data_IF_824562114024
#
_entry.id   IF_824562114024
#
_cell.length_a   1.000
_cell.length_b   1.000
_cell.length_c   1.000
_cell.angle_alpha   90.00
_cell.angle_beta   90.00
_cell.angle_gamma   90.00
#
_symmetry.space_group_name_H-M   'P 1'
#
loop_
_entity.id
_entity.type
_entity.pdbx_description
1 polymer ?
#
# COMPACT_ATOMS: atom_id res chain seq x y z
N UNK A 1 18.79 -1.08 0.61
CA UNK A 1 18.33 -2.50 0.31
C UNK A 1 17.93 -2.32 -1.45
N UNK A 2 18.42 -3.40 -1.80
CA UNK A 2 18.12 -3.80 -3.47
C UNK A 2 16.49 -4.55 -3.86
N UNK A 3 15.96 -3.93 -5.07
CA UNK A 3 14.89 -5.31 -5.18
C UNK A 3 14.94 -6.78 -5.23
N UNK A 4 14.28 -7.19 -4.36
CA UNK A 4 14.88 -8.76 -4.23
C UNK A 4 16.08 -9.32 -2.88
N UNK A 5 16.21 -7.80 -2.50
CA UNK A 5 17.44 -8.36 -1.25
C UNK A 5 16.37 -8.73 -0.28
N UNK A 6 16.87 -10.48 0.38
CA UNK A 6 17.11 -10.06 2.07
C UNK A 6 17.89 -9.72 2.84
N UNK A 7 17.76 -9.73 3.80
CA UNK A 7 18.56 -9.11 4.89
C UNK A 7 18.19 -9.16 6.27
N UNK A 8 19.31 -9.55 6.78
CA UNK A 8 19.02 -9.56 8.38
C UNK A 8 20.12 -8.61 9.05
N UNK A 9 18.72 -7.78 10.03
CA UNK A 9 19.43 -6.31 10.75
C UNK A 9 18.97 -6.66 11.93
N UNK A 10 20.26 -5.79 13.02
CA UNK A 10 19.81 -5.81 14.38
C UNK A 10 19.79 -4.39 15.11
N UNK A 11 18.52 -4.72 15.64
CA UNK A 11 18.04 -3.35 15.71
C UNK A 11 18.07 -2.94 17.35
N UNK A 12 18.75 -2.00 17.36
CA UNK A 12 18.96 -2.03 18.68
C UNK A 12 17.36 -1.47 19.40
N UNK A 13 17.16 -1.66 21.23
CA UNK A 13 16.25 -0.64 21.61
C UNK A 13 15.25 0.84 21.03
N UNK A 14 15.94 1.32 21.21
CA UNK A 14 16.50 3.08 20.54
C UNK A 14 15.38 2.87 19.38
N UNK A 15 15.94 2.03 18.63
CA UNK A 15 15.18 2.19 17.33
C UNK A 15 14.34 1.17 17.06
N UNK A 16 13.47 0.38 17.99
CA UNK A 16 12.67 -0.09 17.88
C UNK A 16 11.69 0.30 19.00
N UNK A 17 11.09 -0.97 19.98
CA UNK A 17 10.23 -0.90 20.79
C UNK A 17 10.54 -0.22 22.44
N UNK A 18 11.90 0.44 22.64
CA UNK A 18 12.57 0.95 23.61
C UNK A 18 11.97 0.51 25.36
N UNK A 19 12.03 1.20 25.74
CA UNK A 19 11.76 0.72 27.54
C UNK A 19 10.30 0.42 27.55
N UNK A 20 9.33 0.73 26.36
CA UNK A 20 8.04 0.02 27.11
C UNK A 20 7.90 -1.51 26.10
N UNK A 21 8.65 -1.38 25.28
CA UNK A 21 8.29 -3.19 24.74
C UNK A 21 6.97 -3.39 23.84
N UNK A 22 6.60 -4.39 23.69
CA UNK A 22 5.55 -4.73 23.19
C UNK A 22 4.63 -6.30 23.75
N UNK A 23 4.44 -6.20 25.42
CA UNK A 23 4.24 -6.95 25.91
C UNK A 23 2.76 -7.83 25.67
N UNK A 24 3.11 -9.09 26.23
CA UNK A 24 3.54 -9.99 26.34
C UNK A 24 4.74 -10.43 25.64
N UNK A 25 4.58 -9.81 24.06
CA UNK A 25 5.17 -10.03 22.99
C UNK A 25 6.83 -9.76 23.02
N UNK A 26 7.04 -8.87 23.76
CA UNK A 26 8.78 -7.94 23.35
C UNK A 26 8.69 -7.35 24.72
N UNK A 27 10.02 -7.80 25.21
CA UNK A 27 10.51 -7.36 26.67
C UNK A 27 10.77 -6.05 26.59
N UNK A 28 10.86 -4.96 27.32
CA UNK A 28 11.77 -3.94 27.71
C UNK A 28 12.84 -3.91 27.10
N UNK A 29 13.40 -3.16 26.51
CA UNK A 29 14.59 -2.54 25.91
C UNK A 29 15.50 -3.96 24.96
N UNK A 30 14.30 -4.86 24.35
CA UNK A 30 14.95 -5.90 24.09
C UNK A 30 15.40 -5.51 22.25
N UNK A 31 16.12 -5.77 22.43
CA UNK A 31 17.61 -5.96 20.81
C UNK A 31 16.51 -6.71 19.84
N UNK A 32 16.18 -6.59 18.21
CA UNK A 32 14.82 -7.11 17.52
C UNK A 32 16.35 -7.31 16.35
N UNK A 33 16.19 -8.81 15.92
CA UNK A 33 16.58 -9.05 14.65
C UNK A 33 15.52 -8.95 13.80
N UNK A 34 15.39 -8.40 12.76
CA UNK A 34 14.21 -8.48 11.71
C UNK A 34 14.64 -9.28 10.65
N UNK A 35 14.58 -9.74 9.91
CA UNK A 35 14.48 -10.41 8.39
C UNK A 35 13.71 -9.64 7.91
N UNK A 36 13.86 -9.08 6.79
CA UNK A 36 13.31 -8.42 6.03
C UNK A 36 13.69 -8.52 4.15
N UNK A 37 12.85 -8.71 3.64
CA UNK A 37 12.95 -9.09 2.08
C UNK A 37 12.18 -7.55 1.60
N UNK A 38 13.17 -7.17 0.62
CA UNK A 38 12.74 -5.78 -0.63
C UNK A 38 11.68 -6.46 -1.60
N UNK A 39 10.78 -6.63 -1.83
CA UNK A 39 9.77 -7.52 -3.02
C UNK A 39 9.70 -6.18 -3.76
N UNK A 40 9.97 -4.52 -3.42
CA UNK A 40 9.83 -3.92 -4.67
C UNK A 40 9.85 -1.94 -3.92
N UNK A 41 10.78 -1.41 -4.20
CA UNK A 41 10.41 0.11 -4.11
C UNK A 41 10.66 0.89 -4.71
N UNK A 42 10.33 2.30 -4.94
CA UNK A 42 10.38 3.31 -5.94
C UNK A 42 11.10 4.41 -5.51
N UNK A 43 12.47 4.63 -6.50
CA UNK A 43 13.54 5.82 -6.16
C UNK A 43 12.35 7.45 -6.45
N UNK A 44 12.64 8.07 -4.76
CA UNK A 44 12.16 9.35 -5.14
C UNK A 44 12.35 10.55 -5.88
N UNK A 45 13.24 10.18 -6.91
CA UNK A 45 14.38 10.61 -8.03
C UNK A 45 14.61 10.16 -9.77
N UNK A 46 13.23 9.03 -9.27
CA UNK A 46 13.63 8.28 -10.94
C UNK A 46 12.91 9.26 -12.00
N UNK A 47 13.21 10.17 -12.20
CA UNK A 47 12.73 11.35 -13.09
C UNK A 47 13.33 10.92 -14.58
N UNK A 48 12.88 9.92 -14.84
CA UNK A 48 12.96 9.74 -16.44
C UNK A 48 12.11 8.84 -17.20
N UNK A 49 11.01 9.00 -16.53
CA UNK A 49 9.74 8.81 -17.15
C UNK A 49 8.27 10.05 -16.87
N UNK A 50 9.03 11.24 -16.55
CA UNK A 50 8.15 11.49 -15.49
C UNK A 50 8.00 12.86 -16.78
N UNK A 51 6.69 12.62 -17.40
CA UNK A 51 5.30 13.70 -17.37
C UNK A 51 5.52 15.36 -16.52
N UNK A 52 6.16 15.75 -16.80
CA UNK A 52 5.73 16.97 -16.24
C UNK A 52 4.91 17.62 -17.06
N UNK A 53 3.67 18.38 -16.17
CA UNK A 53 2.95 19.42 -16.30
C UNK A 53 3.59 20.39 -16.21
N UNK A 54 2.78 21.83 -16.46
CA UNK A 54 3.34 23.34 -16.54
C UNK A 54 3.33 23.48 -14.98
N UNK A 55 2.33 22.95 -13.86
CA UNK A 55 2.54 22.96 -12.45
C UNK A 55 3.41 22.37 -12.11
N UNK A 56 4.28 21.82 -11.95
CA UNK A 56 5.20 21.36 -11.23
C UNK A 56 5.10 19.56 -10.57
N UNK A 57 3.44 19.12 -11.02
CA UNK A 57 3.14 18.59 -10.46
C UNK A 57 3.59 16.65 -10.96
N UNK A 58 4.01 15.77 -10.25
CA UNK A 58 4.82 14.66 -10.61
C UNK A 58 3.60 13.76 -10.91
N UNK A 59 3.38 13.38 -12.32
CA UNK A 59 2.52 12.35 -12.83
C UNK A 59 3.54 11.00 -12.92
N UNK A 60 2.90 9.90 -12.29
CA UNK A 60 3.12 8.50 -11.96
C UNK A 60 3.06 8.01 -12.89
N UNK A 61 4.07 7.25 -13.59
CA UNK A 61 3.57 6.51 -14.97
C UNK A 61 2.64 5.46 -14.63
N UNK A 62 1.42 5.45 -15.57
CA UNK A 62 0.27 4.89 -14.99
C UNK A 62 0.83 2.81 -15.46
N UNK A 63 1.33 2.64 -15.72
CA UNK A 63 1.51 1.10 -15.81
C UNK A 63 2.57 0.21 -14.68
N UNK A 64 3.40 1.18 -14.64
CA UNK A 64 3.97 1.02 -12.91
C UNK A 64 3.36 1.16 -11.57
N UNK A 65 2.19 2.37 -11.65
CA UNK A 65 1.66 2.34 -10.71
C UNK A 65 0.21 1.03 -10.64
N UNK A 66 0.07 0.68 -12.03
CA UNK A 66 -0.82 -0.67 -12.13
C UNK A 66 -0.07 -1.21 -11.12
N UNK A 67 0.86 -2.55 -11.44
CA UNK A 67 1.54 -3.04 -10.93
C UNK A 67 1.48 -3.77 -9.41
N UNK A 68 1.81 -2.21 -9.11
CA UNK A 68 2.43 -1.71 -7.84
C UNK A 68 0.77 -2.29 -6.97
N UNK A 69 -0.77 -0.90 -7.48
CA UNK A 69 -1.68 -1.03 -7.20
C UNK A 69 -2.55 -2.93 -6.76
N UNK A 70 -1.67 -3.74 -8.05
CA UNK A 70 -2.50 -4.92 -7.84
C UNK A 70 -1.89 -5.84 -6.88
N UNK A 71 -0.57 -5.65 -7.15
CA UNK A 71 0.65 -5.84 -6.02
C UNK A 71 -0.23 -5.90 -4.19
N UNK A 72 -0.75 -4.64 -3.98
CA UNK A 72 -1.55 -4.09 -3.05
C UNK A 72 -3.14 -4.74 -3.12
N UNK A 73 -3.18 -4.38 -3.99
CA UNK A 73 -4.77 -5.36 -4.20
C UNK A 73 -4.39 -6.66 -3.57
N UNK A 74 -3.73 -8.00 -4.34
CA UNK A 74 -3.78 -9.13 -3.62
C UNK A 74 -3.30 -9.13 -2.03
N UNK A 75 -2.47 -8.24 -1.95
CA UNK A 75 -2.07 -8.06 0.07
C UNK A 75 -3.12 -8.01 0.87
N UNK A 76 -4.06 -7.02 -0.17
CA UNK A 76 -5.24 -6.99 0.98
C UNK A 76 -6.12 -8.04 0.88
N UNK A 77 -6.35 -8.68 -0.44
CA UNK A 77 -7.36 -9.97 0.22
C UNK A 77 -6.45 -10.94 0.83
N UNK A 78 -5.13 -11.07 0.68
CA UNK A 78 -4.32 -11.94 2.15
C UNK A 78 -5.25 -11.60 3.15
N UNK A 79 -4.77 -10.38 3.82
CA UNK A 79 -5.33 -9.52 4.70
C UNK A 79 -6.77 -10.02 5.12
N UNK A 80 -7.81 -9.28 4.20
CA UNK A 80 -9.12 -9.71 4.14
C UNK A 80 -9.39 -10.91 4.70
N UNK A 81 -8.98 -12.71 3.88
CA UNK A 81 -8.87 -13.71 4.28
C UNK A 81 -8.38 -14.50 5.58
N UNK A 82 -7.99 -13.55 6.24
CA UNK A 82 -7.24 -13.76 7.02
C UNK A 82 -7.94 -13.00 8.12
N UNK A 83 -9.08 -12.48 8.20
CA UNK A 83 -9.86 -11.79 8.97
C UNK A 83 -9.30 -10.49 9.75
N UNK A 84 -8.38 -9.83 8.87
CA UNK A 84 -7.39 -8.58 9.73
C UNK A 84 -8.27 -7.46 8.64
N UNK A 85 -8.91 -7.41 8.87
CA UNK A 85 -9.60 -6.17 8.13
C UNK A 85 -8.69 -4.78 8.33
N UNK A 86 -8.45 -4.46 9.12
CA UNK A 86 -7.64 -3.42 9.70
C UNK A 86 -6.67 -2.90 8.43
N UNK A 87 -5.76 -4.11 8.18
CA UNK A 87 -4.39 -4.08 7.59
C UNK A 87 -4.81 -4.42 6.32
N UNK A 88 -6.03 -4.55 5.67
CA UNK A 88 -7.35 -5.25 4.82
C UNK A 88 -7.32 -3.64 4.04
N UNK A 89 -7.51 -2.74 4.82
CA UNK A 89 -8.65 -1.43 4.48
C UNK A 89 -7.27 -0.58 4.39
N UNK A 90 -5.96 -0.66 5.09
CA UNK A 90 -4.66 0.02 4.61
C UNK A 90 -4.24 -0.20 3.60
N UNK A 91 -4.21 -1.52 2.77
CA UNK A 91 -4.07 -1.56 1.54
C UNK A 91 -4.75 -1.50 0.48
N UNK A 92 -5.79 -1.24 0.63
CA UNK A 92 -6.88 -0.89 -0.17
C UNK A 92 -6.65 0.49 -0.44
N UNK A 93 -7.12 1.27 0.50
CA UNK A 93 -7.10 2.90 0.71
C UNK A 93 -5.90 3.26 -0.21
N UNK A 94 -4.56 3.18 0.69
CA UNK A 94 -3.15 3.21 0.05
C UNK A 94 -2.90 3.27 -1.80
N UNK A 95 -3.79 1.56 -1.90
CA UNK A 95 -4.09 1.48 -3.46
C UNK A 95 -4.82 2.27 -4.20
N UNK A 96 -6.14 2.70 -3.82
CA UNK A 96 -6.53 3.96 -4.40
C UNK A 96 -6.21 5.02 -4.41
N UNK A 97 -5.45 5.70 -3.65
CA UNK A 97 -4.99 7.38 -3.20
C UNK A 97 -3.72 7.34 -4.35
N UNK A 98 -3.09 5.87 -4.46
CA UNK A 98 -1.96 5.69 -5.41
C UNK A 98 -2.13 5.69 -7.16
N UNK A 99 -3.69 5.12 -7.19
CA UNK A 99 -4.30 4.89 -8.57
C UNK A 99 -5.16 5.84 -9.47
N UNK A 100 -5.58 6.48 -8.30
CA UNK A 100 -6.23 8.10 -8.61
C UNK A 100 -5.21 9.62 -9.04
N UNK A 101 -4.28 9.20 -8.85
CA UNK A 101 -3.41 10.15 -9.18
C UNK A 101 -2.19 9.25 -10.17
N UNK A 102 -2.73 8.48 -10.93
CA UNK A 102 -1.83 7.76 -11.88
C UNK A 102 -2.76 8.62 -12.99
N UNK A 103 -1.33 8.70 -13.98
CA UNK A 103 -2.01 9.49 -15.76
C UNK A 103 -1.73 8.59 -16.54
N UNK A 104 -3.10 8.17 -16.84
CA UNK A 104 -3.41 7.27 -18.27
C UNK A 104 -2.69 8.22 -19.92
N UNK A 105 -2.29 7.60 -20.80
CA UNK A 105 -2.04 7.95 -21.96
C UNK A 105 -3.07 7.81 -22.74
N UNK A 106 -3.64 6.89 -22.89
CA UNK A 106 -4.67 6.89 -23.61
C UNK A 106 -6.25 6.21 -22.98
N UNK A 107 -7.46 5.73 -24.42
CA UNK A 107 -8.90 5.66 -23.10
C UNK A 107 -8.57 3.56 -22.69
N UNK A 108 -7.35 3.37 -23.39
CA UNK A 108 -7.56 1.37 -22.80
C UNK A 108 -6.52 1.71 -21.62
N UNK A 109 -5.82 2.69 -21.19
CA UNK A 109 -5.08 2.69 -19.65
C UNK A 109 -6.39 3.14 -18.90
N UNK A 110 -7.34 4.13 -19.53
CA UNK A 110 -8.47 4.38 -18.47
C UNK A 110 -9.21 3.68 -18.40
N UNK A 111 -9.45 2.71 -19.11
CA UNK A 111 -10.68 1.96 -18.91
C UNK A 111 -10.26 0.68 -17.80
N UNK A 112 -8.70 0.48 -17.98
CA UNK A 112 -8.05 -0.14 -16.76
C UNK A 112 -7.60 0.32 -15.61
N UNK A 113 -7.50 1.17 -15.31
CA UNK A 113 -7.66 2.46 -14.68
C UNK A 113 -8.67 2.35 -13.54
N UNK A 114 -10.12 2.81 -13.99
CA UNK A 114 -11.51 2.31 -13.70
C UNK A 114 -11.67 0.93 -13.55
N UNK A 115 -11.49 0.32 -13.73
CA UNK A 115 -11.78 -1.31 -13.62
C UNK A 115 -10.94 -1.55 -11.98
N UNK A 116 -9.84 -1.03 -11.92
CA UNK A 116 -9.45 -1.30 -11.02
C UNK A 116 -9.52 -0.84 -9.74
N UNK A 117 -10.11 0.35 -9.76
CA UNK A 117 -10.63 1.27 -9.05
C UNK A 117 -12.09 1.38 -8.41
N UNK A 118 -12.77 0.19 -9.11
CA UNK A 118 -14.20 0.06 -9.08
C UNK A 118 -13.77 -1.38 -8.27
N UNK A 119 -12.97 -2.33 -8.57
CA UNK A 119 -12.30 -3.77 -7.39
C UNK A 119 -12.03 -3.44 -6.53
N UNK A 120 -11.49 -2.41 -5.69
CA UNK A 120 -10.87 -1.41 -4.98
C UNK A 120 -11.67 -0.95 -3.75
N UNK A 121 -12.80 -0.25 -4.23
CA UNK A 121 -13.69 0.86 -3.74
C UNK A 121 -14.64 -0.52 -3.47
N UNK A 122 -14.97 -1.70 -3.92
CA UNK A 122 -15.95 -2.43 -3.66
C UNK A 122 -15.06 -3.35 -2.40
N UNK A 123 -13.87 -3.37 -2.79
CA UNK A 123 -13.01 -4.76 -1.33
C UNK A 123 -13.33 -3.08 -0.18
N UNK A 124 -13.25 -2.20 -0.49
CA UNK A 124 -12.90 -1.33 0.89
C UNK A 124 -14.56 -1.36 1.39
N UNK A 125 -15.22 -0.92 0.73
CA UNK A 125 -16.88 -1.07 1.24
C UNK A 125 -17.37 -2.32 1.97
N UNK A 126 -16.90 -3.33 1.34
CA UNK A 126 -17.15 -4.70 2.17
C UNK A 126 -16.29 -4.56 3.25
N UNK A 127 -14.93 -4.78 3.68
CA UNK A 127 -14.51 -4.72 4.86
C UNK A 127 -14.99 -3.28 5.91
N UNK A 128 -15.55 -2.20 5.67
CA UNK A 128 -16.40 -1.29 6.37
C UNK A 128 -17.63 -2.00 6.67
N UNK A 129 -18.57 -2.25 5.78
CA UNK A 129 -19.39 -3.17 6.22
C UNK A 129 -19.03 -4.17 7.74
N UNK A 130 -18.57 -5.11 6.95
CA UNK A 130 -17.56 -6.16 8.05
C UNK A 130 -17.06 -5.63 9.13
N UNK A 131 -16.59 -4.40 9.58
CA UNK A 131 -16.34 -3.79 10.29
C UNK A 131 -17.66 -3.29 10.94
N UNK A 132 -19.00 -2.76 10.96
CA UNK A 132 -19.46 -2.48 11.45
C UNK A 132 -19.48 -0.58 10.87
N UNK A 133 -19.16 -0.09 9.86
CA UNK A 133 -18.08 1.28 9.68
C UNK A 133 -19.03 1.35 8.33
N UNK A 134 -20.62 1.14 8.36
CA UNK A 134 -21.62 1.28 7.08
C UNK A 134 -21.50 2.55 6.40
N UNK A 135 -21.71 3.96 8.02
CA UNK A 135 -21.27 4.94 6.94
C UNK A 135 -20.56 5.73 6.08
N UNK A 136 -18.67 4.38 6.80
CA UNK A 136 -18.37 5.50 5.88
C UNK A 136 -17.82 4.06 4.45
N UNK A 137 -18.39 3.22 4.20
CA UNK A 137 -18.77 1.94 3.12
C UNK A 137 -19.26 2.77 1.97
N UNK A 138 -20.35 3.71 2.17
CA UNK A 138 -21.26 4.55 1.22
C UNK A 138 -20.64 5.47 0.42
N UNK A 139 -19.15 6.50 0.99
CA UNK A 139 -18.57 7.53 0.42
C UNK A 139 -17.67 6.77 -0.36
N UNK A 140 -17.69 4.98 -0.43
CA UNK A 140 -16.49 3.95 -1.23
C UNK A 140 -17.59 3.32 -2.04
N UNK A 141 -19.04 3.55 -2.28
CA UNK A 141 -19.72 2.87 -3.31
C UNK A 141 -19.81 3.78 -4.30
N UNK A 142 -18.45 3.75 -5.24
CA UNK A 142 -19.05 4.79 -6.43
C UNK A 142 -19.19 4.13 -7.94
#
# INVERSE_FOLDING_TARGET
MKKGETAQMLVLPQYAFGSMGCPPRIPKNATILYEVELLHFFDADDGESEGRNYDGQVKLVFKKVLQVCEAKHNKGNEHFNANEMVKALKCFKSSVEMLEKACTANEQEEKEQQALLLKLYNNISLCCLKTGRASMGISYAK
#
